data_IF_041219552261
#
_entry.id   IF_041219552261
#
_cell.length_a   1.000
_cell.length_b   1.000
_cell.length_c   1.000
_cell.angle_alpha   90.00
_cell.angle_beta   90.00
_cell.angle_gamma   90.00
#
_symmetry.space_group_name_H-M   'P 1'
#
loop_
_entity.id
_entity.type
_entity.pdbx_description
1 polymer ?
#
# COMPACT_ATOMS: atom_id res chain seq x y z
N UNK A 1 3.29 -16.10 18.29
CA UNK A 1 2.12 -15.55 17.43
C UNK A 1 1.79 -16.73 16.49
N UNK A 2 0.74 -17.39 15.94
CA UNK A 2 0.44 -18.12 14.88
C UNK A 2 0.41 -17.10 13.66
N UNK A 3 0.90 -18.12 12.72
CA UNK A 3 1.48 -17.03 11.49
C UNK A 3 -0.03 -16.83 10.86
N UNK A 4 -1.23 -17.53 11.03
CA UNK A 4 -2.34 -17.55 10.30
C UNK A 4 -3.18 -15.87 11.04
N UNK A 5 -3.14 -15.74 12.88
CA UNK A 5 -3.53 -14.43 12.92
C UNK A 5 -2.69 -13.54 12.30
N UNK A 6 -1.26 -13.74 12.34
CA UNK A 6 -0.70 -12.52 11.55
C UNK A 6 -1.15 -12.35 10.36
N UNK A 7 -1.21 -12.98 9.62
CA UNK A 7 -2.05 -12.97 7.91
C UNK A 7 -2.92 -12.51 8.37
N UNK A 8 -3.97 -12.59 9.13
CA UNK A 8 -4.94 -11.66 9.08
C UNK A 8 -4.53 -10.09 9.68
N UNK A 9 -3.52 -9.90 10.51
CA UNK A 9 -3.44 -8.72 11.08
C UNK A 9 -3.08 -8.14 9.44
N UNK A 10 -2.19 -8.19 8.81
CA UNK A 10 -1.34 -7.91 8.22
C UNK A 10 -2.42 -7.47 6.89
N UNK A 11 -3.44 -8.11 6.37
CA UNK A 11 -4.49 -8.00 5.81
C UNK A 11 -5.75 -6.64 6.45
N UNK A 12 -5.60 -6.56 7.47
CA UNK A 12 -6.33 -5.63 8.18
C UNK A 12 -5.54 -4.55 8.20
N UNK A 13 -4.64 -4.31 8.56
CA UNK A 13 -3.50 -3.42 8.05
C UNK A 13 -3.77 -2.60 6.66
N UNK A 14 -3.61 -3.86 5.51
CA UNK A 14 -3.55 -3.31 4.12
C UNK A 14 -4.90 -2.57 3.46
N UNK A 15 -5.94 -3.43 4.77
CA UNK A 15 -7.23 -2.21 4.13
C UNK A 15 -7.17 -1.09 4.43
N UNK A 16 -6.90 -1.17 6.12
CA UNK A 16 -6.60 -0.08 6.78
C UNK A 16 -6.13 1.26 6.06
N UNK A 17 -4.86 0.98 5.65
CA UNK A 17 -3.89 2.03 4.53
C UNK A 17 -4.42 2.35 3.25
N UNK A 18 -4.93 1.57 2.70
CA UNK A 18 -6.02 1.65 1.23
C UNK A 18 -7.15 2.79 1.81
N UNK A 19 -7.86 2.64 3.07
CA UNK A 19 -8.82 3.42 3.34
C UNK A 19 -8.54 4.83 3.31
N UNK A 20 -7.29 4.96 4.29
CA UNK A 20 -7.22 5.57 4.91
C UNK A 20 -5.93 6.85 3.72
N UNK A 21 -5.32 6.18 2.81
CA UNK A 21 -4.84 6.64 1.83
C UNK A 21 -5.98 7.17 0.63
N UNK A 22 -6.92 6.61 0.23
CA UNK A 22 -8.53 7.24 -0.84
C UNK A 22 -8.84 8.60 0.30
N UNK A 23 -9.03 8.59 1.83
CA UNK A 23 -9.53 9.36 2.77
C UNK A 23 -8.24 10.68 2.00
N UNK A 24 -6.77 10.52 2.48
CA UNK A 24 -5.99 11.64 1.71
C UNK A 24 -6.28 11.97 0.89
N UNK A 25 -6.41 11.13 -0.27
CA UNK A 25 -6.43 11.45 -1.62
C UNK A 25 -7.40 12.48 -1.87
N UNK A 26 -8.60 12.01 -1.74
CA UNK A 26 -9.82 12.82 -2.13
C UNK A 26 -9.93 14.04 -1.31
N UNK A 27 -9.28 13.99 0.18
CA UNK A 27 -9.42 15.00 0.73
C UNK A 27 -8.14 16.27 0.10
N UNK A 28 -7.10 15.69 -0.89
CA UNK A 28 -6.71 16.83 -1.30
C UNK A 28 -7.29 17.59 -2.55
N UNK A 29 -8.45 16.62 -3.37
CA UNK A 29 -8.93 16.75 -4.83
C UNK A 29 -9.79 17.96 -4.09
N UNK A 30 -10.25 17.83 -2.65
CA UNK A 30 -11.42 18.48 -2.83
C UNK A 30 -11.16 19.74 -1.90
N UNK A 31 -10.80 20.12 -0.55
CA UNK A 31 -10.79 21.15 0.50
C UNK A 31 -9.30 20.93 1.04
N UNK A 32 -8.90 19.70 1.15
CA UNK A 32 -7.38 19.53 1.66
C UNK A 32 -7.69 20.01 3.22
N UNK A 33 -8.40 19.99 4.16
CA UNK A 33 -8.95 19.78 5.30
C UNK A 33 -8.62 18.51 6.51
N UNK A 34 -9.10 17.56 5.87
CA UNK A 34 -9.15 16.16 6.35
C UNK A 34 -7.78 15.55 6.04
N UNK A 35 -7.35 15.64 4.79
CA UNK A 35 -5.93 15.64 4.71
C UNK A 35 -4.84 16.48 5.78
N UNK A 36 -5.11 17.67 5.96
CA UNK A 36 -4.41 18.84 7.12
C UNK A 36 -4.35 18.30 8.57
N UNK A 37 -5.46 17.49 8.70
CA UNK A 37 -5.24 17.07 10.30
C UNK A 37 -4.10 15.74 10.51
N UNK A 38 -3.67 15.97 11.90
CA UNK A 38 -2.81 15.49 12.64
C UNK A 38 -3.05 14.45 13.03
N UNK A 39 -4.08 13.94 13.49
CA UNK A 39 -4.69 12.55 13.53
C UNK A 39 -4.41 11.58 12.50
N UNK A 40 -5.60 12.18 11.50
CA UNK A 40 -5.13 11.34 9.89
C UNK A 40 -4.24 11.13 9.25
N UNK A 41 -2.98 12.06 9.53
CA UNK A 41 -1.56 12.17 8.67
C UNK A 41 -0.62 11.28 10.22
N UNK A 42 -1.06 10.87 11.05
CA UNK A 42 -0.60 10.13 11.97
C UNK A 42 -0.63 8.90 12.24
N UNK A 43 -2.03 8.37 12.02
CA UNK A 43 -2.75 7.38 11.82
C UNK A 43 -2.27 6.43 10.88
N UNK A 44 -2.59 7.35 9.33
CA UNK A 44 -2.07 6.89 8.15
C UNK A 44 -0.38 6.00 8.01
N UNK A 45 0.84 7.23 8.64
CA UNK A 45 2.29 6.43 8.74
C UNK A 45 2.06 5.28 9.76
N UNK A 46 1.41 5.38 11.23
CA UNK A 46 1.56 4.13 12.54
C UNK A 46 0.92 3.44 11.48
N UNK A 47 -0.08 3.07 10.70
CA UNK A 47 -0.95 2.00 9.74
C UNK A 47 0.17 1.29 9.12
N UNK A 48 0.77 2.36 8.13
CA UNK A 48 1.65 1.88 6.96
C UNK A 48 2.92 1.43 7.37
N UNK A 49 3.32 2.17 8.81
CA UNK A 49 4.69 0.92 9.70
C UNK A 49 4.65 -0.25 10.20
N UNK A 50 2.96 -0.33 10.03
CA UNK A 50 2.79 -1.79 10.89
C UNK A 50 2.10 -2.05 10.11
N UNK A 51 1.94 -2.07 9.10
CA UNK A 51 1.83 -2.87 7.39
C UNK A 51 3.09 -3.73 7.11
N UNK A 52 4.38 -2.47 6.89
CA UNK A 52 5.66 -3.35 6.64
C UNK A 52 6.27 -3.85 7.66
N UNK A 53 6.13 -3.25 8.75
CA UNK A 53 6.52 -4.64 10.09
C UNK A 53 5.87 -5.94 10.02
N UNK A 54 4.37 -6.13 9.74
CA UNK A 54 3.38 -7.44 9.88
C UNK A 54 4.33 -8.18 8.44
N UNK A 55 4.32 -7.60 7.43
CA UNK A 55 4.76 -8.45 6.11
C UNK A 55 6.24 -9.00 6.44
N UNK A 56 6.96 -8.14 7.00
CA UNK A 56 8.15 -8.87 7.10
C UNK A 56 8.46 -9.39 7.99
N UNK A 57 7.09 -9.74 9.20
CA UNK A 57 7.10 -10.96 9.90
C UNK A 57 6.70 -12.22 9.33
N UNK A 58 5.97 -11.75 8.43
CA UNK A 58 5.16 -13.18 7.63
C UNK A 58 6.22 -13.66 6.75
N UNK A 59 7.08 -13.15 5.95
CA UNK A 59 8.60 -14.03 5.24
C UNK A 59 9.34 -14.35 6.06
N UNK A 60 9.64 -14.03 7.62
CA UNK A 60 10.78 -14.36 8.27
C UNK A 60 10.02 -15.52 9.21
N UNK A 61 8.71 -15.54 9.60
CA UNK A 61 8.18 -16.99 10.30
C UNK A 61 7.70 -18.16 9.61
N UNK A 62 7.11 -17.74 7.66
CA UNK A 62 6.89 -18.43 6.87
C UNK A 62 8.06 -18.92 6.14
N UNK A 63 10.11 -18.56 6.48
CA UNK A 63 10.80 -18.90 5.84
C UNK A 63 10.83 -18.54 4.19
N UNK A 64 9.86 -17.41 3.64
CA UNK A 64 9.94 -17.41 2.55
C UNK A 64 11.19 -16.41 2.12
N UNK A 65 11.65 -17.12 0.97
CA UNK A 65 12.66 -15.94 0.39
C UNK A 65 11.92 -15.27 -0.73
N UNK A 66 11.76 -13.85 -0.29
CA UNK A 66 11.14 -13.19 -1.46
C UNK A 66 11.53 -13.36 -2.98
N UNK A 67 13.30 -13.74 -2.91
CA UNK A 67 14.03 -13.86 -4.24
C UNK A 67 13.37 -15.09 -5.20
N UNK A 68 12.90 -16.05 -4.35
CA UNK A 68 12.66 -17.46 -4.88
C UNK A 68 11.07 -17.44 -5.54
N UNK A 69 10.71 -16.57 -5.35
CA UNK A 69 9.17 -16.38 -5.72
C UNK A 69 8.92 -15.41 -6.60
N UNK A 70 8.76 -15.30 -8.24
CA UNK A 70 8.41 -14.18 -8.86
C UNK A 70 7.22 -13.20 -8.52
N UNK A 71 6.21 -13.76 -8.11
CA UNK A 71 4.66 -13.52 -7.62
C UNK A 71 5.19 -12.25 -6.19
N UNK A 72 6.15 -12.62 -5.38
CA UNK A 72 6.46 -12.03 -4.03
C UNK A 72 7.46 -10.59 -4.36
N UNK A 73 8.28 -10.95 -5.28
CA UNK A 73 9.63 -10.07 -5.74
C UNK A 73 8.56 -8.83 -6.70
N UNK A 74 7.86 -9.49 -7.60
CA UNK A 74 6.64 -8.37 -8.10
C UNK A 74 5.73 -7.51 -7.79
N UNK A 75 5.15 -7.97 -6.42
CA UNK A 75 4.51 -7.53 -5.36
C UNK A 75 5.13 -6.62 -4.16
N UNK A 76 6.65 -6.90 -4.52
CA UNK A 76 7.49 -5.86 -3.58
C UNK A 76 7.85 -4.53 -4.41
N UNK A 77 7.70 -5.13 -5.73
CA UNK A 77 8.32 -3.45 -6.98
C UNK A 77 6.41 -2.65 -6.78
N UNK A 78 5.95 -3.47 -7.14
CA UNK A 78 4.57 -2.69 -7.10
C UNK A 78 4.33 -2.07 -5.18
N UNK A 79 4.47 -2.57 -4.28
CA UNK A 79 4.80 -1.16 -3.46
C UNK A 79 5.19 -0.66 -3.31
N UNK A 80 6.68 -0.42 -4.49
CA UNK A 80 7.79 0.76 -3.95
C UNK A 80 7.07 1.42 -4.98
N UNK A 81 6.56 0.95 -6.16
CA UNK A 81 6.02 1.95 -7.22
C UNK A 81 4.77 2.82 -6.41
N UNK A 82 3.70 2.08 -5.80
CA UNK A 82 2.71 2.69 -5.03
C UNK A 82 3.01 3.93 -3.95
N UNK A 83 4.21 3.21 -3.09
CA UNK A 83 4.29 4.39 -2.42
C UNK A 83 5.23 5.83 -3.17
N UNK A 84 6.04 5.35 -3.91
CA UNK A 84 6.90 6.54 -5.16
C UNK A 84 5.27 7.63 -5.42
N UNK A 85 4.26 6.64 -5.85
CA UNK A 85 3.65 7.39 -6.77
C UNK A 85 2.80 8.17 -6.14
N UNK A 86 2.35 7.83 -4.69
CA UNK A 86 1.33 8.24 -3.92
C UNK A 86 2.37 9.74 -3.29
N UNK A 87 3.31 9.39 -2.87
CA UNK A 87 4.31 10.62 -3.01
C UNK A 87 4.06 11.67 -3.37
N UNK A 88 4.40 10.92 -4.92
CA UNK A 88 4.37 12.14 -6.47
C UNK A 88 2.80 12.89 -6.61
N UNK A 89 2.00 11.89 -6.31
CA UNK A 89 0.71 12.57 -6.25
C UNK A 89 -0.07 13.59 -5.35
N UNK A 90 0.52 13.28 -4.03
CA UNK A 90 0.98 14.01 -2.83
C UNK A 90 1.50 15.20 -2.76
N UNK A 91 2.56 15.73 -3.65
CA UNK A 91 2.92 16.66 -3.88
C UNK A 91 2.75 17.95 -5.18
N UNK A 92 2.11 17.05 -5.77
CA UNK A 92 1.28 17.89 -7.11
C UNK A 92 0.66 18.70 -7.11
N UNK A 93 1.16 19.75 -7.80
CA UNK A 93 0.26 21.28 -7.76
C UNK A 93 -1.13 21.57 -8.44
N UNK A 94 -1.03 20.74 -9.73
CA UNK A 94 -2.04 20.66 -10.83
C UNK A 94 -3.25 19.68 -10.02
N UNK A 95 -4.11 19.65 -10.60
CA UNK A 95 -5.42 18.57 -10.21
C UNK A 95 -5.36 17.70 -11.10
N UNK A 96 -4.66 17.83 -12.45
CA UNK A 96 -4.19 16.52 -13.62
C UNK A 96 -3.25 15.54 -13.17
N UNK A 97 -2.24 16.36 -12.44
CA UNK A 97 -1.13 15.49 -11.85
C UNK A 97 -1.35 14.60 -11.10
N UNK A 98 -2.28 15.50 -10.23
CA UNK A 98 -3.41 14.39 -8.72
C UNK A 98 -4.14 13.62 -8.96
N UNK A 99 -4.67 13.72 -9.76
CA UNK A 99 -5.69 12.67 -10.57
C UNK A 99 -4.82 11.59 -11.54
N UNK A 100 -4.48 11.84 -12.24
CA UNK A 100 -3.47 10.55 -12.85
C UNK A 100 -2.29 10.09 -11.84
N UNK A 101 -1.82 10.84 -11.30
CA UNK A 101 -1.06 9.96 -9.90
C UNK A 101 -2.25 9.01 -9.12
N UNK A 102 -3.47 9.38 -9.00
CA UNK A 102 -3.89 8.29 -8.24
C UNK A 102 -4.16 6.79 -8.92
N UNK A 103 -5.40 7.23 -10.43
CA UNK A 103 -5.54 6.49 -10.91
C UNK A 103 -3.93 5.50 -11.52
N UNK A 104 -2.75 5.47 -11.37
CA UNK A 104 -1.51 4.50 -11.14
C UNK A 104 -1.36 4.12 -10.50
N UNK A 105 -1.53 4.82 -8.54
CA UNK A 105 -1.64 4.04 -7.43
C UNK A 105 -2.70 3.14 -7.33
N UNK A 106 -3.67 3.15 -7.76
CA UNK A 106 -4.90 2.52 -7.57
C UNK A 106 -4.77 0.97 -8.72
N UNK A 107 -4.06 1.38 -10.07
CA UNK A 107 -3.50 0.32 -10.60
C UNK A 107 -2.16 -0.38 -10.33
N UNK A 108 -1.74 -0.28 -9.24
CA UNK A 108 -0.91 -0.46 -8.72
C UNK A 108 -1.28 -1.68 -7.37
N UNK A 109 -1.89 -1.24 -6.64
CA UNK A 109 -3.24 -1.62 -5.61
C UNK A 109 -3.75 -2.90 -6.22
N UNK A 110 -4.66 -2.55 -7.32
CA UNK A 110 -5.09 -3.76 -7.79
C UNK A 110 -4.24 -4.94 -8.25
N UNK A 111 -2.77 -4.40 -8.81
CA UNK A 111 -2.13 -5.36 -9.34
C UNK A 111 -1.37 -6.34 -8.27
N UNK A 112 -1.37 -5.68 -7.03
CA UNK A 112 -0.54 -5.89 -5.75
C UNK A 112 -1.85 -7.02 -4.98
N UNK A 113 -3.30 -6.52 -5.18
CA UNK A 113 -4.81 -7.89 -4.72
C UNK A 113 -4.39 -9.12 -5.87
N UNK A 114 -4.17 -8.77 -7.29
CA UNK A 114 -4.26 -9.69 -7.78
C UNK A 114 -3.20 -11.05 -7.80
N UNK A 115 -1.72 -10.29 -7.54
CA UNK A 115 -0.91 -10.99 -6.88
C UNK A 115 -0.79 -11.68 -5.47
N UNK A 116 -1.63 -11.31 -4.67
CA UNK A 116 -1.68 -11.99 -3.62
C UNK A 116 -2.66 -12.80 -3.55
N UNK A 117 -4.12 -12.69 -4.38
CA UNK A 117 -4.78 -13.38 -4.96
C UNK A 117 -4.73 -14.71 -5.76
N UNK A 118 -3.73 -14.57 -6.90
CA UNK A 118 -3.10 -15.47 -7.94
C UNK A 118 -2.06 -16.36 -7.69
N UNK A 119 -1.46 -15.36 -6.45
CA UNK A 119 -0.38 -16.05 -6.35
C UNK A 119 1.08 -16.72 -7.59
N UNK A 120 0.83 -15.96 -8.50
CA UNK A 120 1.11 -16.45 -9.81
C UNK A 120 1.78 -14.62 -10.48
N UNK A 121 2.88 -14.55 -11.10
CA UNK A 121 3.56 -13.61 -11.49
C UNK A 121 3.02 -13.06 -12.93
N UNK A 122 2.55 -12.11 -13.34
CA UNK A 122 2.45 -12.22 -14.91
C UNK A 122 3.17 -11.37 -15.46
N UNK A 123 4.48 -10.77 -14.80
CA UNK A 123 5.46 -9.95 -15.59
C UNK A 123 6.80 -10.98 -15.43
N UNK A 124 7.00 -11.37 -14.42
CA UNK A 124 8.52 -12.28 -13.74
C UNK A 124 8.37 -13.75 -13.56
#
# INVERSE_FOLDING_TARGET
MDYIALKHTHLLFAALSIVLFYTRAVSRLASGKIAAHKGVFIASHSIDTLLLISAISLLIMGSINPLGQPWLLEKIILVVAYIALGVVSAKAKTRSLQVTGLVLVTLSLLGIGYLAGSKSAFIL
#
